data_IF_687836180050
#
_entry.id   IF_687836180050
#
_cell.length_a   1.000
_cell.length_b   1.000
_cell.length_c   1.000
_cell.angle_alpha   90.00
_cell.angle_beta   90.00
_cell.angle_gamma   90.00
#
_symmetry.space_group_name_H-M   'P 1'
#
loop_
_entity.id
_entity.type
_entity.pdbx_description
1 polymer ?
#
# COMPACT_ATOMS: atom_id res chain seq x y z
N UNK A 1 -14.35 27.58 24.15
CA UNK A 1 -14.39 28.32 22.72
C UNK A 1 -13.61 28.09 22.08
N UNK A 2 -14.24 25.91 21.64
CA UNK A 2 -13.06 25.91 20.50
C UNK A 2 -13.60 25.71 18.88
N UNK A 3 -12.96 26.64 18.56
CA UNK A 3 -12.79 26.55 16.74
C UNK A 3 -13.03 25.61 16.29
N UNK A 4 -14.44 25.41 15.90
CA UNK A 4 -14.90 24.61 14.75
C UNK A 4 -14.34 25.28 13.61
N UNK A 5 -13.07 24.62 12.69
CA UNK A 5 -12.31 25.15 11.74
C UNK A 5 -13.14 24.25 10.37
N UNK A 6 -14.50 24.30 10.29
CA UNK A 6 -15.04 23.75 9.29
C UNK A 6 -14.96 23.78 7.78
N UNK A 7 -13.76 23.97 7.31
CA UNK A 7 -13.23 24.36 5.78
C UNK A 7 -13.29 23.02 5.19
N UNK A 8 -13.28 22.10 5.67
CA UNK A 8 -13.21 20.75 5.21
C UNK A 8 -14.51 20.81 4.46
N UNK A 9 -14.52 21.77 3.03
CA UNK A 9 -15.27 21.07 1.86
C UNK A 9 -15.32 20.19 1.04
N UNK A 10 -16.17 19.56 0.47
CA UNK A 10 -15.89 18.34 -0.31
C UNK A 10 -14.89 18.13 -1.60
N UNK A 11 -13.54 18.51 -1.36
CA UNK A 11 -12.28 18.59 -1.97
C UNK A 11 -11.66 17.36 -2.32
N UNK A 12 -11.55 17.02 -3.69
CA UNK A 12 -10.44 16.01 -4.00
C UNK A 12 -9.20 16.50 -4.20
N UNK A 13 -8.38 15.22 -2.79
CA UNK A 13 -7.01 15.97 -2.91
C UNK A 13 -6.56 14.15 -3.32
N UNK A 14 -5.12 14.90 -4.30
CA UNK A 14 -4.27 13.98 -4.65
C UNK A 14 -3.29 14.10 -3.83
N UNK A 15 -2.41 12.79 -3.66
CA UNK A 15 -1.33 12.17 -3.00
C UNK A 15 -0.28 12.04 -3.85
N UNK A 16 0.65 12.51 -3.77
CA UNK A 16 2.03 11.85 -4.89
C UNK A 16 3.11 12.20 -4.26
N UNK A 17 4.15 11.65 -4.32
CA UNK A 17 5.67 11.80 -4.13
C UNK A 17 6.38 12.74 -4.94
N UNK A 18 7.67 13.47 -4.22
CA UNK A 18 8.38 14.06 -5.35
C UNK A 18 8.75 13.95 -6.63
N UNK A 19 8.54 12.95 -6.77
CA UNK A 19 9.11 12.42 -8.34
C UNK A 19 8.04 11.59 -9.04
N UNK A 20 7.88 11.99 -10.39
CA UNK A 20 7.35 11.30 -11.54
C UNK A 20 8.13 10.10 -12.04
N UNK A 21 7.73 9.27 -11.98
CA UNK A 21 8.65 7.76 -12.56
C UNK A 21 8.13 6.86 -13.17
N UNK A 22 8.56 6.51 -14.43
CA UNK A 22 8.06 4.75 -14.70
C UNK A 22 8.38 4.54 -14.04
N UNK A 23 7.35 2.66 -14.67
CA UNK A 23 7.48 1.62 -13.53
C UNK A 23 8.73 0.78 -14.02
N UNK A 24 9.55 1.27 -14.98
CA UNK A 24 11.04 0.36 -15.20
C UNK A 24 12.14 1.21 -14.12
N UNK A 25 12.19 2.94 -13.94
CA UNK A 25 12.88 3.59 -13.19
C UNK A 25 11.97 2.69 -11.91
N UNK A 26 11.11 2.83 -11.27
CA UNK A 26 10.83 2.37 -10.25
C UNK A 26 11.31 0.35 -9.87
N UNK A 27 11.60 -0.26 -10.43
CA UNK A 27 11.85 -1.49 -10.86
C UNK A 27 13.30 -1.40 -10.22
N UNK A 28 13.67 -0.45 -11.01
CA UNK A 28 15.58 -0.07 -11.03
C UNK A 28 15.94 0.24 -9.60
N UNK A 29 15.24 1.59 -9.39
CA UNK A 29 15.38 2.34 -7.50
C UNK A 29 15.41 1.22 -6.61
N UNK A 30 14.15 0.22 -6.77
CA UNK A 30 14.32 -1.20 -6.04
C UNK A 30 15.26 -2.26 -5.99
N UNK A 31 15.62 -2.41 -6.98
CA UNK A 31 16.97 -3.32 -6.94
C UNK A 31 18.09 -2.52 -6.56
N UNK A 32 18.63 -1.25 -6.57
CA UNK A 32 19.21 -0.59 -6.21
C UNK A 32 19.60 -0.11 -4.72
N UNK A 33 18.69 0.04 -4.18
CA UNK A 33 17.97 0.07 -3.09
C UNK A 33 17.95 -1.45 -2.52
N UNK A 34 17.55 -2.69 -2.84
CA UNK A 34 17.58 -4.10 -2.10
C UNK A 34 18.98 -4.19 -2.28
N UNK A 35 19.74 -3.97 -3.08
CA UNK A 35 21.56 -4.84 -3.29
C UNK A 35 21.68 -5.45 -4.18
N UNK A 36 20.17 -5.87 -4.95
CA UNK A 36 20.00 -6.43 -6.11
C UNK A 36 20.62 -6.18 -7.45
N UNK A 37 21.44 -6.82 -8.41
CA UNK A 37 21.98 -6.78 -9.45
C UNK A 37 20.50 -6.18 -9.87
N UNK A 38 21.27 -5.12 -11.28
CA UNK A 38 20.33 -4.37 -11.90
C UNK A 38 19.73 -5.27 -13.60
N UNK A 39 18.35 -5.74 -12.91
CA UNK A 39 17.69 -6.72 -13.64
C UNK A 39 17.65 -6.07 -15.32
N UNK A 40 17.48 -6.74 -16.30
CA UNK A 40 17.22 -6.63 -17.79
C UNK A 40 15.95 -6.23 -18.27
N UNK A 41 15.00 -5.54 -18.30
CA UNK A 41 13.71 -5.42 -18.56
C UNK A 41 13.53 -5.38 -19.66
N UNK A 42 12.93 -6.42 -20.39
CA UNK A 42 12.60 -6.40 -21.90
C UNK A 42 10.83 -6.60 -21.83
N UNK A 43 10.35 -5.50 -23.35
CA UNK A 43 8.71 -5.84 -23.04
C UNK A 43 8.80 -6.84 -23.94
N UNK A 44 7.66 -7.99 -23.63
CA UNK A 44 7.29 -9.31 -24.50
C UNK A 44 6.03 -9.02 -24.96
N UNK A 45 6.26 -9.10 -25.88
CA UNK A 45 4.40 -8.44 -26.75
C UNK A 45 3.58 -9.95 -25.97
N UNK A 46 2.85 -8.99 -25.14
CA UNK A 46 1.62 -10.16 -24.05
C UNK A 46 1.37 -11.15 -25.37
N UNK A 47 1.74 -12.78 -25.07
CA UNK A 47 1.32 -13.73 -25.99
C UNK A 47 0.13 -14.07 -25.59
N UNK A 48 -1.03 -13.12 -26.69
CA UNK A 48 -2.58 -13.28 -26.58
C UNK A 48 -3.05 -13.39 -25.64
N UNK A 49 -4.48 -12.88 -25.53
CA UNK A 49 -5.55 -12.95 -24.06
C UNK A 49 -5.74 -14.51 -23.97
N UNK A 50 -5.53 -15.63 -25.17
CA UNK A 50 -6.10 -16.89 -24.92
C UNK A 50 -5.04 -17.82 -24.15
N UNK A 51 -3.34 -16.94 -24.84
CA UNK A 51 -2.65 -18.27 -23.53
C UNK A 51 -2.43 -17.89 -22.25
N UNK A 52 -2.70 -16.82 -21.77
CA UNK A 52 -2.65 -15.71 -20.21
C UNK A 52 -3.05 -16.34 -19.52
N UNK A 53 -4.83 -17.23 -19.90
CA UNK A 53 -5.51 -17.58 -19.02
C UNK A 53 -4.66 -19.31 -18.54
N UNK A 54 -4.42 -20.01 -19.05
CA UNK A 54 -3.05 -20.99 -18.43
C UNK A 54 -2.20 -20.73 -17.55
N UNK A 55 -1.07 -19.39 -17.78
CA UNK A 55 -0.09 -18.77 -17.19
C UNK A 55 -0.74 -18.30 -16.18
N UNK A 56 -1.66 -17.29 -15.75
CA UNK A 56 -1.42 -16.80 -14.33
C UNK A 56 -1.92 -17.71 -13.18
N UNK A 57 -2.92 -19.17 -13.61
CA UNK A 57 -2.79 -20.14 -12.81
C UNK A 57 -2.02 -21.24 -12.67
N UNK A 58 -0.97 -20.97 -13.72
CA UNK A 58 0.30 -21.59 -13.32
C UNK A 58 1.77 -21.30 -12.64
N UNK A 59 1.64 -19.90 -12.70
CA UNK A 59 2.59 -18.89 -11.68
C UNK A 59 2.32 -18.16 -10.40
N UNK A 60 0.78 -18.07 -10.01
CA UNK A 60 0.66 -18.12 -8.80
C UNK A 60 -1.37 -17.90 -9.10
N UNK A 61 -1.64 -18.89 -7.92
CA UNK A 61 -3.05 -19.10 -7.84
C UNK A 61 -3.98 -18.37 -7.01
N UNK A 62 -3.86 -16.94 -7.71
CA UNK A 62 -4.63 -15.91 -7.87
C UNK A 62 -6.14 -16.10 -9.07
N UNK A 63 -7.13 -15.66 -8.42
CA UNK A 63 -8.10 -15.45 -9.02
C UNK A 63 -7.86 -14.34 -10.29
N UNK A 64 -8.45 -15.19 -11.47
CA UNK A 64 -8.19 -14.17 -12.85
C UNK A 64 -9.05 -13.01 -13.11
N UNK A 65 -9.68 -12.77 -11.94
CA UNK A 65 -10.70 -11.58 -11.91
C UNK A 65 -9.51 -10.29 -10.90
N UNK A 66 -9.36 -10.93 -10.18
CA UNK A 66 -8.04 -10.14 -9.35
C UNK A 66 -6.73 -9.45 -10.41
N UNK A 67 -6.26 -11.06 -10.96
CA UNK A 67 -4.78 -10.69 -11.57
C UNK A 67 -5.23 -9.94 -12.70
N UNK A 68 -6.41 -9.05 -13.39
CA UNK A 68 -6.51 -8.56 -14.47
C UNK A 68 -7.09 -7.07 -13.89
N UNK A 69 -7.78 -7.16 -12.68
CA UNK A 69 -7.21 -5.83 -12.51
C UNK A 69 -6.58 -4.71 -11.85
N UNK A 70 -5.56 -5.89 -11.52
CA UNK A 70 -4.05 -5.54 -11.00
C UNK A 70 -3.06 -4.80 -12.50
N UNK A 71 -3.53 -5.96 -13.71
CA UNK A 71 -2.56 -5.64 -14.90
C UNK A 71 -3.21 -4.40 -15.37
N UNK A 72 -4.36 -3.90 -15.47
CA UNK A 72 -5.17 -3.31 -16.00
C UNK A 72 -4.64 -1.98 -15.22
N UNK A 73 -4.47 -2.11 -14.01
CA UNK A 73 -4.46 -0.77 -12.75
C UNK A 73 -2.90 -0.49 -13.36
N UNK A 74 -2.10 -1.16 -13.81
CA UNK A 74 -0.71 -1.22 -14.04
C UNK A 74 0.01 -0.31 -14.78
N UNK A 75 -1.54 -0.04 -16.61
CA UNK A 75 -1.37 0.15 -17.62
C UNK A 75 -1.73 1.85 -17.51
N UNK A 76 -2.46 2.15 -16.40
CA UNK A 76 -3.18 3.40 -16.24
C UNK A 76 -2.00 4.13 -15.31
N UNK A 77 -1.76 5.12 -16.24
CA UNK A 77 -1.20 6.38 -15.32
C UNK A 77 -1.53 7.18 -14.54
N UNK A 78 -0.67 6.61 -13.06
CA UNK A 78 -1.11 7.15 -11.66
C UNK A 78 -0.05 8.32 -11.49
N UNK A 79 -0.01 9.47 -12.51
CA UNK A 79 0.44 10.90 -12.02
C UNK A 79 -0.47 12.15 -11.14
N UNK A 80 -0.23 12.66 -10.45
CA UNK A 80 -0.23 13.84 -9.81
C UNK A 80 -0.73 14.38 -10.98
N UNK A 81 -1.72 14.96 -11.38
CA UNK A 81 -1.78 15.98 -12.65
C UNK A 81 -2.49 17.50 -11.67
N UNK A 82 -3.20 17.31 -10.89
CA UNK A 82 -3.42 18.97 -10.40
C UNK A 82 -3.41 19.13 -8.89
N UNK A 83 -1.94 19.58 -8.37
CA UNK A 83 -1.92 20.26 -7.33
C UNK A 83 -3.15 20.95 -7.18
N UNK A 84 -3.65 20.70 -5.69
CA UNK A 84 -4.84 21.01 -4.88
C UNK A 84 -4.82 22.18 -5.26
N UNK A 85 -6.33 22.64 -5.86
CA UNK A 85 -6.28 24.58 -6.32
C UNK A 85 -5.99 25.19 -5.36
N UNK A 86 -5.84 24.91 -3.86
CA UNK A 86 -5.66 25.62 -2.96
C UNK A 86 -3.98 25.66 -2.04
N UNK A 87 -3.19 25.05 -2.90
CA UNK A 87 -2.36 25.39 -2.58
C UNK A 87 -1.31 24.46 -1.39
N UNK A 88 -2.11 22.77 -1.07
CA UNK A 88 -1.57 22.31 -0.03
C UNK A 88 -1.97 20.88 -0.61
N UNK A 89 -0.81 20.26 -1.34
CA UNK A 89 -0.26 18.86 -1.68
C UNK A 89 0.21 18.33 -0.42
N UNK A 90 -0.53 17.70 0.18
CA UNK A 90 0.20 16.45 1.50
C UNK A 90 1.51 16.17 0.71
N UNK A 91 2.49 16.51 0.43
CA UNK A 91 3.69 16.40 -0.10
C UNK A 91 4.22 15.35 0.65
N UNK A 92 4.65 14.22 0.22
CA UNK A 92 5.59 13.28 1.02
C UNK A 92 6.60 14.05 0.17
N UNK A 93 7.58 14.51 1.50
CA UNK A 93 8.96 14.80 0.95
C UNK A 93 9.65 13.58 0.77
N UNK A 94 9.78 12.20 0.87
CA UNK A 94 10.63 11.28 0.67
C UNK A 94 10.89 10.76 -0.96
N UNK A 95 12.09 10.59 -0.95
CA UNK A 95 12.01 10.07 -2.75
C UNK A 95 11.70 9.05 -2.33
N UNK A 96 11.59 8.35 -3.62
CA UNK A 96 11.67 6.93 -4.05
C UNK A 96 12.52 5.88 -3.00
N UNK A 97 13.86 6.52 -3.53
CA UNK A 97 14.69 5.00 -2.54
C UNK A 97 14.54 5.27 -1.29
N UNK A 98 14.22 6.78 -0.67
CA UNK A 98 14.00 6.40 0.80
C UNK A 98 12.90 5.95 1.10
N UNK A 99 11.23 5.98 0.50
CA UNK A 99 10.32 5.27 0.65
C UNK A 99 10.64 3.45 1.05
N UNK A 100 11.10 3.41 -0.42
CA UNK A 100 11.92 1.91 -0.66
C UNK A 100 12.99 1.06 0.82
N UNK A 101 13.96 1.94 1.19
CA UNK A 101 14.08 1.80 1.95
C UNK A 101 13.94 1.47 3.35
N UNK A 102 12.70 2.34 3.85
CA UNK A 102 11.79 2.50 4.97
C UNK A 102 11.46 1.33 4.91
N UNK A 103 10.46 0.89 3.55
CA UNK A 103 9.73 -0.53 3.49
C UNK A 103 10.38 -1.55 3.79
N UNK A 104 11.54 -1.95 3.23
CA UNK A 104 13.07 -2.85 3.46
C UNK A 104 13.41 -3.11 5.09
N UNK A 105 13.43 -2.03 5.52
CA UNK A 105 13.87 -1.89 6.78
C UNK A 105 12.40 -2.66 7.98
N UNK A 106 11.61 -1.96 7.94
CA UNK A 106 10.57 -2.40 8.29
C UNK A 106 10.24 -3.96 8.27
N UNK A 107 10.43 -4.43 7.09
CA UNK A 107 9.79 -6.07 7.10
C UNK A 107 11.08 -6.79 7.09
N UNK A 108 12.62 -6.18 7.43
CA UNK A 108 13.48 -6.47 7.99
C UNK A 108 13.65 -6.74 9.40
N UNK A 109 13.07 -5.89 10.42
CA UNK A 109 12.71 -5.89 11.30
C UNK A 109 11.35 -6.63 12.10
N UNK A 110 10.38 -7.39 11.10
CA UNK A 110 9.31 -8.19 11.11
C UNK A 110 8.22 -7.31 11.78
N UNK A 111 8.37 -6.06 11.76
CA UNK A 111 7.15 -4.89 11.80
C UNK A 111 6.32 -4.80 11.28
N UNK A 112 6.13 -5.86 10.54
CA UNK A 112 4.77 -6.28 9.48
C UNK A 112 3.94 -6.61 10.93
N UNK A 113 2.76 -6.13 11.71
CA UNK A 113 1.91 -7.11 12.62
C UNK A 113 1.04 -7.82 11.20
N UNK A 114 1.35 -9.28 10.80
CA UNK A 114 0.52 -10.02 10.09
C UNK A 114 -0.32 -10.64 10.97
N UNK A 115 -1.44 -9.97 10.70
CA UNK A 115 -2.30 -10.45 11.78
C UNK A 115 -3.14 -11.72 10.79
N UNK A 116 -4.05 -12.24 11.32
CA UNK A 116 -4.87 -13.48 10.84
C UNK A 116 -5.66 -13.21 9.86
N UNK A 117 -6.63 -11.86 9.90
CA UNK A 117 -7.98 -11.69 9.61
C UNK A 117 -6.95 -10.63 8.16
N UNK A 118 -6.55 -10.42 7.96
CA UNK A 118 -5.62 -10.37 6.38
C UNK A 118 -5.86 -11.12 5.49
N UNK A 119 -6.86 -12.36 5.92
CA UNK A 119 -7.43 -13.15 5.30
C UNK A 119 -8.70 -13.25 4.99
N UNK A 120 -9.42 -11.73 5.80
CA UNK A 120 -10.75 -11.72 5.43
C UNK A 120 -11.43 -11.81 4.13
N UNK A 121 -12.68 -12.41 3.82
CA UNK A 121 -12.74 -12.74 2.47
C UNK A 121 -12.23 -11.73 1.67
N UNK A 122 -12.00 -11.97 0.03
CA UNK A 122 -12.18 -10.73 -0.77
C UNK A 122 -13.57 -10.24 -1.16
N UNK A 123 -14.27 -10.56 -0.37
CA UNK A 123 -15.92 -10.48 -0.95
C UNK A 123 -16.18 -8.82 -0.82
N UNK A 124 -15.36 -8.12 0.48
CA UNK A 124 -15.81 -6.73 0.37
C UNK A 124 -14.16 -5.54 0.85
N UNK A 125 -13.89 -5.01 -0.20
CA UNK A 125 -12.65 -4.34 -0.08
C UNK A 125 -12.65 -2.87 0.86
N UNK A 126 -13.99 -2.95 1.23
CA UNK A 126 -14.39 -1.71 1.61
C UNK A 126 -14.77 -2.14 3.06
N UNK A 127 -14.21 -3.15 3.61
CA UNK A 127 -14.81 -3.17 5.04
C UNK A 127 -13.81 -2.47 5.92
N UNK A 128 -14.21 -1.90 7.19
CA UNK A 128 -13.45 -1.36 8.00
C UNK A 128 -12.41 -1.95 8.78
N UNK A 129 -11.36 -1.87 9.05
CA UNK A 129 -10.41 -2.33 9.11
C UNK A 129 -9.82 -1.34 10.66
N UNK A 130 -8.80 -2.76 11.48
CA UNK A 130 -8.08 -1.90 12.86
C UNK A 130 -7.21 -0.61 12.89
N UNK A 131 -6.89 -0.49 11.48
CA UNK A 131 -5.96 0.62 11.21
C UNK A 131 -6.42 1.70 10.65
N UNK A 132 -7.91 1.87 10.78
CA UNK A 132 -8.68 2.98 9.89
C UNK A 132 -8.67 3.82 10.71
N UNK A 133 -8.61 5.20 10.39
CA UNK A 133 -8.68 5.98 11.66
C UNK A 133 -10.37 6.37 11.74
N UNK A 134 -10.44 6.14 13.51
CA UNK A 134 -12.50 6.17 14.12
C UNK A 134 -12.91 7.25 12.91
N UNK A 135 -12.89 8.35 12.56
CA UNK A 135 -13.46 9.31 11.89
C UNK A 135 -14.33 8.13 9.87
N UNK A 136 -13.35 6.91 9.88
CA UNK A 136 -13.75 6.30 8.72
C UNK A 136 -14.87 5.64 8.77
N UNK A 137 -15.36 5.85 9.50
CA UNK A 137 -16.58 4.75 10.20
C UNK A 137 -16.55 3.31 9.97
N UNK A 138 -17.58 2.85 10.09
CA UNK A 138 -18.08 1.06 10.22
C UNK A 138 -17.98 0.84 11.91
N UNK A 139 -17.93 -0.64 12.12
CA UNK A 139 -17.96 -1.21 13.24
C UNK A 139 -16.66 -2.69 13.63
N UNK A 140 -16.03 -1.94 14.45
CA UNK A 140 -14.82 -2.66 14.59
C UNK A 140 -14.87 -3.56 15.89
N UNK A 141 -15.05 -4.68 16.00
CA UNK A 141 -15.19 -5.67 17.49
C UNK A 141 -14.11 -5.69 18.20
N UNK A 142 -13.18 -5.35 19.01
CA UNK A 142 -12.15 -5.45 19.71
C UNK A 142 -11.98 -7.03 21.19
N UNK A 143 -11.42 -8.20 21.09
CA UNK A 143 -11.08 -8.83 21.80
C UNK A 143 -10.40 -8.49 22.77
N UNK A 144 -10.44 -7.25 24.11
CA UNK A 144 -9.67 -7.84 24.50
C UNK A 144 -9.10 -8.64 25.91
N UNK A 145 -8.11 -9.29 25.97
CA UNK A 145 -8.08 -9.85 27.19
C UNK A 145 -6.48 -9.28 28.08
N UNK A 146 -7.03 -8.94 29.37
CA UNK A 146 -6.16 -8.63 30.49
C UNK A 146 -6.08 -9.74 31.60
N UNK A 147 -4.55 -9.91 32.04
CA UNK A 147 -4.72 -11.04 33.29
C UNK A 147 -3.48 -10.29 33.95
N UNK A 148 -3.73 -10.14 35.19
CA UNK A 148 -3.43 -9.37 36.49
C UNK A 148 -1.98 -10.57 36.87
N UNK A 149 -0.76 -10.21 37.06
CA UNK A 149 0.49 -10.91 37.39
C UNK A 149 0.85 -10.10 38.89
N UNK A 150 0.88 -11.14 39.80
CA UNK A 150 1.67 -10.84 41.13
C UNK A 150 3.03 -10.75 41.08
N UNK A 151 3.91 -10.27 40.17
CA UNK A 151 5.35 -9.83 39.77
C UNK A 151 5.00 -8.28 40.13
N UNK A 152 6.19 -7.78 41.42
CA UNK A 152 6.62 -6.78 41.38
C UNK A 152 7.76 -6.43 40.63
N UNK A 153 7.94 -5.23 40.26
CA UNK A 153 8.57 -4.53 39.26
C UNK A 153 9.99 -4.76 39.81
N UNK A 154 10.80 -5.00 40.82
CA UNK A 154 11.68 -4.78 41.19
C UNK A 154 12.64 -6.46 40.85
N UNK A 155 12.57 -7.07 39.24
CA UNK A 155 12.95 -8.34 38.91
C UNK A 155 12.93 -7.89 37.45
N UNK A 156 13.20 -6.71 37.08
CA UNK A 156 13.57 -5.84 35.45
C UNK A 156 15.50 -5.96 35.86
#
# INVERSE_FOLDING_TARGET
>A
MFLQDNSYGNQIREIGGPEVVSYREMMHAYTKVAGLRRRVILPVPVLTPRLSSHWVNLVSPLPFTLARALIDSLTTDVVVQHGTRNGQVLKNEDSLDSAIGKALARIQELEIPTRWSDTSSFKDPARPEPTDPVWSGGKILVDRREAFSHASEQSL
#
